data_IF_631160739819
#
_entry.id   IF_631160739819
#
_cell.length_a   1.000
_cell.length_b   1.000
_cell.length_c   1.000
_cell.angle_alpha   90.00
_cell.angle_beta   90.00
_cell.angle_gamma   90.00
#
_symmetry.space_group_name_H-M   'P 1'
#
loop_
_entity.id
_entity.type
_entity.pdbx_description
1 polymer ?
#
# COMPACT_ATOMS: atom_id res chain seq x y z
N UNK A 1 -27.73 19.51 -42.48
CA UNK A 1 -26.04 19.84 -42.60
C UNK A 1 -25.48 20.76 -41.57
N UNK A 2 -24.49 19.59 -41.27
CA UNK A 2 -23.81 19.92 -40.34
C UNK A 2 -22.64 21.12 -40.21
N UNK A 3 -22.47 21.95 -39.63
CA UNK A 3 -21.92 23.73 -39.91
C UNK A 3 -20.65 22.85 -39.36
N UNK A 4 -19.44 22.24 -40.18
CA UNK A 4 -17.95 22.49 -40.03
C UNK A 4 -17.49 23.91 -39.89
N UNK A 5 -17.36 24.90 -39.32
CA UNK A 5 -17.36 25.87 -39.24
C UNK A 5 -15.55 26.18 -38.89
N UNK A 6 -14.82 26.47 -39.75
CA UNK A 6 -13.49 26.54 -39.31
C UNK A 6 -13.03 26.95 -38.15
N UNK A 7 -13.70 28.02 -37.74
CA UNK A 7 -13.77 28.62 -36.32
C UNK A 7 -13.88 27.85 -35.18
N UNK A 8 -14.81 27.02 -35.18
CA UNK A 8 -15.55 25.87 -34.32
C UNK A 8 -14.15 24.95 -33.74
N UNK A 9 -13.72 24.39 -34.88
CA UNK A 9 -12.41 23.71 -34.82
C UNK A 9 -10.99 24.25 -34.14
N UNK A 10 -11.14 25.34 -34.61
CA UNK A 10 -9.44 25.80 -33.34
C UNK A 10 -10.14 26.54 -31.89
N UNK A 11 -11.67 26.76 -31.78
CA UNK A 11 -11.75 27.25 -30.99
C UNK A 11 -11.88 25.44 -29.87
N UNK A 12 -11.94 24.52 -30.37
CA UNK A 12 -12.02 23.43 -29.87
C UNK A 12 -10.39 22.55 -29.65
N UNK A 13 -9.72 22.92 -30.29
CA UNK A 13 -8.25 22.55 -30.31
C UNK A 13 -7.62 23.38 -29.20
N UNK A 14 -7.53 24.70 -29.13
CA UNK A 14 -6.92 25.92 -28.19
C UNK A 14 -7.51 25.07 -26.78
N UNK A 15 -8.78 24.70 -26.48
CA UNK A 15 -9.31 24.05 -25.45
C UNK A 15 -8.86 23.17 -25.14
N UNK A 16 -8.31 21.81 -25.49
CA UNK A 16 -7.92 20.90 -25.40
C UNK A 16 -6.32 21.19 -25.13
N UNK A 17 -5.49 21.84 -25.75
CA UNK A 17 -4.16 22.48 -25.71
C UNK A 17 -4.27 23.10 -23.81
N UNK A 18 -5.07 24.25 -23.68
CA UNK A 18 -5.16 24.88 -22.56
C UNK A 18 -5.50 23.84 -21.07
N UNK A 19 -6.60 22.64 -21.83
CA UNK A 19 -6.64 21.66 -20.43
C UNK A 19 -5.40 20.68 -20.06
N UNK A 20 -4.97 20.70 -21.30
CA UNK A 20 -3.42 19.77 -21.24
C UNK A 20 -2.28 20.52 -20.65
N UNK A 21 -2.20 21.52 -20.85
CA UNK A 21 -1.54 22.73 -19.96
C UNK A 21 -1.41 22.57 -18.01
N UNK A 22 -2.64 22.59 -18.19
CA UNK A 22 -3.50 22.70 -16.89
C UNK A 22 -3.13 21.44 -16.21
N UNK A 23 -3.56 20.20 -16.60
CA UNK A 23 -2.83 19.12 -15.95
C UNK A 23 -1.16 18.81 -15.99
N UNK A 24 -0.74 19.13 -16.50
CA UNK A 24 0.84 19.28 -16.53
C UNK A 24 1.38 20.13 -15.21
N UNK A 25 1.02 21.41 -15.20
CA UNK A 25 1.18 22.40 -14.06
C UNK A 25 0.69 21.67 -13.06
N UNK A 26 -0.32 20.92 -12.96
CA UNK A 26 -0.86 20.46 -11.59
C UNK A 26 0.03 19.46 -11.08
N UNK A 27 0.66 18.52 -12.08
CA UNK A 27 1.76 17.17 -11.54
C UNK A 27 2.75 18.06 -11.46
N UNK A 28 3.66 18.90 -12.01
CA UNK A 28 4.71 19.73 -11.44
C UNK A 28 4.34 20.20 -10.60
N UNK A 29 3.17 20.55 -9.53
CA UNK A 29 3.23 21.25 -8.14
C UNK A 29 3.33 19.69 -7.27
N UNK A 30 3.36 18.84 -7.53
CA UNK A 30 2.93 17.42 -6.62
C UNK A 30 4.91 17.17 -6.25
N UNK A 31 4.79 17.46 -5.09
CA UNK A 31 6.27 16.92 -4.49
C UNK A 31 5.97 15.26 -4.67
N UNK A 32 7.52 15.16 -5.41
CA UNK A 32 7.97 13.68 -5.30
C UNK A 32 9.34 13.55 -5.32
N UNK A 33 10.00 12.46 -5.57
CA UNK A 33 11.52 12.50 -5.80
C UNK A 33 12.01 12.69 -6.80
N UNK A 34 13.30 13.12 -6.96
CA UNK A 34 14.03 13.68 -8.12
C UNK A 34 15.28 12.44 -7.70
N UNK A 35 15.58 11.75 -9.43
CA UNK A 35 16.54 11.09 -9.23
C UNK A 35 18.35 11.64 -9.40
N UNK A 36 18.00 13.03 -9.32
CA UNK A 36 19.70 13.68 -9.30
C UNK A 36 19.74 13.96 -8.33
N UNK A 37 19.18 13.29 -7.08
CA UNK A 37 19.42 13.70 -5.53
C UNK A 37 19.88 12.41 -4.83
N UNK A 38 19.26 11.09 -5.68
CA UNK A 38 19.76 9.91 -5.28
C UNK A 38 20.94 9.06 -5.97
N UNK A 39 22.09 8.85 -5.09
CA UNK A 39 23.47 8.01 -5.73
C UNK A 39 22.79 6.85 -5.58
N UNK A 40 21.63 6.23 -5.62
CA UNK A 40 22.19 4.67 -5.44
C UNK A 40 20.15 4.58 -6.02
N UNK A 41 19.84 4.14 -6.70
CA UNK A 41 18.47 4.14 -7.58
C UNK A 41 17.52 2.74 -6.52
N UNK A 42 18.08 2.19 -6.46
CA UNK A 42 17.38 0.89 -5.27
C UNK A 42 16.76 1.68 -3.96
N UNK A 43 17.52 2.39 -3.45
CA UNK A 43 17.17 2.96 -1.90
C UNK A 43 16.34 3.73 -2.66
N UNK A 44 15.63 4.85 -3.78
CA UNK A 44 15.03 5.64 -4.15
C UNK A 44 13.68 4.55 -4.50
N UNK A 45 13.94 3.31 -5.08
CA UNK A 45 12.95 2.58 -5.02
C UNK A 45 12.25 2.69 -3.62
N UNK A 46 13.41 1.86 -3.03
CA UNK A 46 12.90 1.09 -1.55
C UNK A 46 12.11 2.34 -1.22
N UNK A 47 12.17 3.76 -0.87
CA UNK A 47 11.91 4.73 -0.39
C UNK A 47 10.41 4.89 -0.60
N UNK A 48 10.19 4.94 -2.38
CA UNK A 48 8.88 5.09 -2.92
C UNK A 48 7.73 3.99 -2.76
N UNK A 49 8.06 2.54 -2.91
CA UNK A 49 7.85 1.63 -2.17
C UNK A 49 7.12 1.80 -0.88
N UNK A 50 7.85 2.31 0.43
CA UNK A 50 7.60 2.32 1.61
C UNK A 50 6.55 3.37 1.52
N UNK A 51 6.76 4.27 1.02
CA UNK A 51 5.84 5.84 1.38
C UNK A 51 4.85 5.46 0.80
N UNK A 52 4.71 4.50 -0.31
CA UNK A 52 3.25 4.40 -1.10
C UNK A 52 2.67 3.05 -0.28
N UNK A 53 3.37 2.22 0.06
CA UNK A 53 3.02 1.08 1.42
C UNK A 53 2.41 1.75 2.56
N UNK A 54 3.18 2.62 3.25
CA UNK A 54 2.78 3.40 4.65
C UNK A 54 1.04 4.01 4.49
N UNK A 55 1.12 4.64 3.37
CA UNK A 55 -0.34 5.18 3.11
C UNK A 55 -1.65 4.37 2.92
N UNK A 56 -0.97 3.37 2.28
CA UNK A 56 -1.92 2.34 1.74
C UNK A 56 -2.77 1.12 3.33
N UNK A 57 -1.19 0.93 3.59
CA UNK A 57 -1.87 0.11 4.85
C UNK A 57 -2.52 0.59 6.07
N UNK A 58 -2.42 2.08 6.00
CA UNK A 58 -2.71 2.92 7.19
C UNK A 58 -4.54 2.78 6.84
N UNK A 59 -4.64 2.54 5.82
CA UNK A 59 -6.32 2.33 5.21
C UNK A 59 -6.93 1.04 5.15
N UNK A 60 -5.85 0.16 5.37
CA UNK A 60 -6.64 -1.01 5.76
C UNK A 60 -6.04 -2.06 6.76
N UNK A 61 -5.46 -1.36 7.77
CA UNK A 61 -5.21 -1.76 9.24
C UNK A 61 -6.61 -1.62 10.18
N UNK A 62 -7.63 -1.44 9.90
CA UNK A 62 -9.31 -1.49 11.11
C UNK A 62 -9.62 -2.52 10.64
N UNK A 63 -9.21 -4.08 9.69
CA UNK A 63 -10.02 -4.96 9.76
C UNK A 63 -9.81 -6.20 11.07
N UNK A 64 -8.83 -5.49 12.14
CA UNK A 64 -7.97 -6.53 13.20
C UNK A 64 -8.09 -5.45 14.70
N UNK A 65 -9.15 -4.26 14.48
CA UNK A 65 -8.66 -3.04 15.59
C UNK A 65 -9.96 -3.58 16.43
N UNK A 66 -11.04 -4.37 16.00
CA UNK A 66 -12.16 -4.85 16.60
C UNK A 66 -11.69 -5.81 17.73
N UNK A 67 -10.59 -6.56 17.35
CA UNK A 67 -10.46 -8.00 18.07
C UNK A 67 -9.60 -7.65 19.10
N UNK A 68 -10.64 -8.10 20.63
CA UNK A 68 -10.21 -8.29 22.02
C UNK A 68 -9.57 -9.42 21.81
N UNK A 69 -7.92 -8.78 22.61
CA UNK A 69 -7.14 -10.01 22.99
C UNK A 69 -6.46 -10.78 22.65
N UNK A 70 -6.35 -10.05 21.24
CA UNK A 70 -5.43 -10.95 19.98
C UNK A 70 -4.03 -10.37 20.52
N UNK A 71 -3.49 -9.43 20.71
CA UNK A 71 -2.22 -9.22 21.05
C UNK A 71 -1.73 -10.51 22.29
N UNK A 72 -2.47 -10.72 22.73
CA UNK A 72 -1.73 -11.94 23.93
C UNK A 72 -1.61 -13.47 23.08
N UNK A 73 -2.41 -13.55 22.53
CA UNK A 73 -2.31 -14.83 21.39
C UNK A 73 -1.04 -14.58 20.54
N UNK A 74 -1.11 -13.42 19.73
CA UNK A 74 0.53 -12.86 19.31
C UNK A 74 1.71 -13.08 19.99
N UNK A 75 1.66 -12.50 21.09
CA UNK A 75 2.62 -12.68 21.83
C UNK A 75 3.09 -14.18 21.94
N UNK A 76 2.16 -15.35 22.47
CA UNK A 76 2.53 -16.61 22.92
C UNK A 76 2.82 -16.91 21.38
N UNK A 77 2.17 -16.80 20.32
CA UNK A 77 2.56 -17.56 19.21
C UNK A 77 3.74 -16.89 18.53
N UNK A 78 4.34 -15.79 18.81
CA UNK A 78 5.74 -15.13 18.75
C UNK A 78 6.65 -15.92 19.24
N UNK A 79 6.50 -16.40 20.46
CA UNK A 79 7.30 -16.93 21.43
C UNK A 79 7.71 -18.93 20.99
N UNK A 80 6.40 -19.31 20.34
CA UNK A 80 6.67 -20.57 19.59
C UNK A 80 7.28 -20.53 18.07
N UNK A 81 7.07 -19.58 17.45
CA UNK A 81 7.12 -19.51 16.31
C UNK A 81 8.92 -19.22 16.12
N UNK A 82 9.56 -18.26 17.09
CA UNK A 82 11.03 -18.22 17.28
C UNK A 82 11.46 -17.49 15.63
N UNK A 83 10.70 -16.18 15.20
CA UNK A 83 11.37 -15.77 14.13
C UNK A 83 12.59 -15.76 13.45
N UNK A 84 13.42 -15.17 14.32
CA UNK A 84 14.91 -14.73 14.51
C UNK A 84 15.89 -16.61 14.74
N UNK A 85 15.43 -17.88 14.25
CA UNK A 85 15.83 -18.64 13.90
C UNK A 85 15.39 -19.04 12.60
N UNK A 86 16.73 -19.95 12.32
CA UNK A 86 17.06 -20.11 10.88
C UNK A 86 16.27 -21.47 10.13
N UNK A 87 15.96 -22.23 11.77
CA UNK A 87 15.05 -23.45 11.81
C UNK A 87 13.62 -23.59 10.77
N UNK A 88 13.01 -24.09 10.51
CA UNK A 88 11.45 -24.46 9.63
C UNK A 88 10.98 -24.91 11.37
N UNK A 89 10.16 -24.12 11.89
CA UNK A 89 9.20 -24.32 12.33
C UNK A 89 7.85 -24.74 12.14
N UNK A 90 6.74 -25.40 12.61
CA UNK A 90 5.66 -25.66 12.97
C UNK A 90 4.72 -25.82 13.88
N UNK A 91 3.48 -25.02 13.66
CA UNK A 91 2.79 -24.70 14.77
C UNK A 91 1.72 -24.67 14.33
N UNK A 92 0.59 -25.54 15.21
CA UNK A 92 -0.45 -25.99 14.97
C UNK A 92 -1.48 -25.06 15.84
N UNK A 93 -2.63 -24.65 15.65
CA UNK A 93 -3.84 -24.03 16.32
C UNK A 93 -4.64 -24.55 16.34
N UNK A 94 -5.43 -25.22 17.45
CA UNK A 94 -5.97 -25.91 17.71
C UNK A 94 -7.10 -25.75 18.83
N UNK A 95 -8.25 -26.60 18.98
CA UNK A 95 -9.79 -26.07 19.70
C UNK A 95 -10.63 -26.03 19.39
N UNK A 96 -12.38 -26.12 20.00
CA UNK A 96 -13.48 -25.57 19.05
C UNK A 96 -13.83 -25.18 18.38
N UNK A 97 -15.00 -25.11 17.42
CA UNK A 97 -15.47 -24.40 16.57
C UNK A 97 -16.05 -22.89 17.23
N UNK A 98 -15.61 -21.79 16.20
CA UNK A 98 -16.17 -20.65 16.20
C UNK A 98 -14.78 -19.79 17.44
N UNK A 99 -14.18 -20.43 17.95
CA UNK A 99 -12.79 -20.08 18.69
C UNK A 99 -11.99 -18.69 17.99
N UNK A 100 -12.28 -18.52 16.23
CA UNK A 100 -11.43 -18.08 15.83
C UNK A 100 -9.97 -18.46 15.65
N UNK A 101 -9.71 -19.27 15.51
CA UNK A 101 -8.51 -20.55 15.02
C UNK A 101 -7.89 -19.89 13.67
N UNK A 102 -8.31 -19.54 12.72
CA UNK A 102 -8.03 -19.04 11.28
C UNK A 102 -8.04 -17.57 11.57
N UNK A 103 -8.50 -16.88 12.37
CA UNK A 103 -8.34 -15.28 12.13
C UNK A 103 -6.96 -15.24 13.07
N UNK A 104 -6.76 -15.89 14.49
CA UNK A 104 -5.59 -15.63 14.80
C UNK A 104 -4.44 -16.29 13.64
N UNK A 105 -4.59 -17.19 13.22
CA UNK A 105 -3.32 -17.27 11.85
C UNK A 105 -3.21 -16.30 10.92
N UNK A 106 -4.53 -16.27 9.93
CA UNK A 106 -4.24 -14.98 9.21
C UNK A 106 -3.92 -13.38 10.28
N UNK A 107 -4.00 -13.77 11.01
CA UNK A 107 -3.35 -11.63 11.79
C UNK A 107 -1.81 -12.39 11.67
N UNK A 108 -1.56 -13.41 12.32
CA UNK A 108 0.04 -13.53 12.39
C UNK A 108 1.10 -13.74 11.02
N UNK A 109 -0.07 -13.88 10.11
CA UNK A 109 0.62 -13.58 8.62
C UNK A 109 0.47 -12.44 8.17
N UNK A 110 -0.25 -11.84 8.25
CA UNK A 110 -0.61 -10.48 8.10
C UNK A 110 0.89 -9.18 8.91
N UNK A 111 0.82 -10.20 9.94
CA UNK A 111 1.52 -9.10 10.82
C UNK A 111 3.25 -9.18 10.68
N UNK A 112 3.40 -10.60 10.20
CA UNK A 112 4.93 -10.92 9.97
C UNK A 112 5.59 -10.68 8.86
N UNK A 113 4.09 -10.84 7.33
CA UNK A 113 4.40 -10.70 5.70
C UNK A 113 5.02 -9.45 5.63
N UNK A 114 4.40 -8.57 6.28
CA UNK A 114 4.52 -7.18 6.01
C UNK A 114 5.39 -5.86 6.70
N UNK A 115 6.48 -6.90 7.74
CA UNK A 115 7.66 -6.70 7.97
C UNK A 115 8.76 -6.83 7.16
N UNK A 116 8.62 -6.86 5.82
CA UNK A 116 9.62 -7.01 5.05
C UNK A 116 9.63 -6.14 3.86
#
# INVERSE_FOLDING_TARGET
MSENNPATSERSSKRLAKAERRKINFAAIIAGEDSSTWSDEAKMIEKIVNDVSNKLISTSSTDFADFVGIEDHIKNMNSLLDLESEEVIMVGVWGPSGVGKTTIAQYILFKHVHLW
#
